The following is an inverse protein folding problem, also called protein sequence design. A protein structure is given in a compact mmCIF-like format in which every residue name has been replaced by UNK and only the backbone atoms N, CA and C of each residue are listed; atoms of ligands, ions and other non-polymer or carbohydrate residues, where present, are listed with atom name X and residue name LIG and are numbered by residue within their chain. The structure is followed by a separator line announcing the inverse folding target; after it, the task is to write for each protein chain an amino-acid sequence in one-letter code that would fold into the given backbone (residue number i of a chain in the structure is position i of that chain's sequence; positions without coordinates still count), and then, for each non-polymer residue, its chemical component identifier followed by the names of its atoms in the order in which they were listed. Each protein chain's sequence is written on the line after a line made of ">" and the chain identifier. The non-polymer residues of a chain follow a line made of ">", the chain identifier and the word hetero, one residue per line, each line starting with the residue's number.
data_IF_321447397805
#
_entry.id   IF_321447397805
#
_cell.length_a   1.000
_cell.length_b   1.000
_cell.length_c   1.000
_cell.angle_alpha   90.00
_cell.angle_beta   90.00
_cell.angle_gamma   90.00
#
_symmetry.space_group_name_H-M   'P 1'
#
loop_
_entity.id
_entity.type
_entity.pdbx_description
1 polymer ?
#
# COMPACT_ATOMS: atom_id res chain seq x y z
N UNK A 1 64.32 28.48 -44.51
CA UNK A 1 64.10 27.13 -43.82
C UNK A 1 63.59 25.94 -43.98
N UNK A 2 63.57 24.99 -44.59
CA UNK A 2 63.10 23.88 -45.23
C UNK A 2 61.93 23.83 -44.25
N UNK A 3 62.58 23.08 -42.84
CA UNK A 3 61.83 23.04 -41.94
C UNK A 3 60.57 23.79 -41.23
N UNK A 4 60.68 24.83 -41.53
CA UNK A 4 59.41 25.92 -41.89
C UNK A 4 58.24 25.56 -43.05
N UNK A 5 58.71 25.68 -44.20
CA UNK A 5 57.76 25.41 -45.18
C UNK A 5 56.90 23.84 -45.12
N UNK A 6 57.35 22.99 -44.34
CA UNK A 6 57.39 21.88 -43.87
C UNK A 6 56.36 21.81 -42.76
N UNK A 7 56.18 22.76 -41.49
CA UNK A 7 55.40 22.71 -41.06
C UNK A 7 54.21 23.52 -41.03
N UNK A 8 54.23 24.46 -42.12
CA UNK A 8 53.27 25.14 -42.50
C UNK A 8 52.83 24.61 -43.34
N UNK A 9 52.55 23.56 -44.28
CA UNK A 9 52.33 22.74 -45.02
C UNK A 9 51.44 21.33 -44.31
N UNK A 10 52.15 20.95 -43.33
CA UNK A 10 51.58 20.33 -42.48
C UNK A 10 50.26 21.04 -41.38
N UNK A 11 50.46 21.95 -41.17
CA UNK A 11 49.55 23.05 -40.25
C UNK A 11 48.19 23.29 -41.25
N UNK A 12 48.43 23.56 -42.77
CA UNK A 12 47.14 24.06 -43.84
C UNK A 12 46.67 22.74 -43.93
N UNK A 13 47.54 21.57 -43.96
CA UNK A 13 46.56 20.24 -44.48
C UNK A 13 46.04 20.25 -43.63
N UNK A 14 46.03 19.88 -42.20
CA UNK A 14 45.50 19.64 -40.91
C UNK A 14 44.04 20.46 -40.96
N UNK A 15 44.41 21.81 -41.25
CA UNK A 15 43.30 22.88 -40.65
C UNK A 15 42.46 22.28 -42.18
N UNK A 16 42.40 22.45 -43.18
CA UNK A 16 41.55 21.29 -44.45
C UNK A 16 40.89 20.53 -43.95
N UNK A 17 41.70 19.53 -43.47
CA UNK A 17 41.33 18.12 -43.17
C UNK A 17 40.03 18.76 -41.82
N UNK A 18 40.33 19.32 -41.09
CA UNK A 18 39.17 19.87 -40.08
C UNK A 18 38.51 20.35 -40.62
N UNK A 19 38.51 21.79 -41.01
CA UNK A 19 37.29 22.03 -41.95
C UNK A 19 36.19 21.06 -42.78
N UNK A 20 37.05 20.33 -43.80
CA UNK A 20 35.92 19.22 -44.09
C UNK A 20 35.60 18.23 -43.03
N UNK A 21 35.78 17.62 -42.15
CA UNK A 21 35.42 16.96 -41.09
C UNK A 21 34.00 17.37 -40.25
N UNK A 22 34.48 18.87 -40.22
CA UNK A 22 33.75 19.54 -39.60
C UNK A 22 31.92 19.60 -38.92
N UNK A 23 31.94 19.33 -41.09
CA UNK A 23 30.11 19.62 -41.05
C UNK A 23 29.59 17.55 -41.02
N UNK A 24 30.53 16.79 -41.39
CA UNK A 24 30.42 15.37 -41.19
C UNK A 24 30.25 14.90 -39.82
N UNK A 25 31.44 15.69 -38.71
CA UNK A 25 31.06 15.72 -37.27
C UNK A 25 29.35 16.13 -36.85
N UNK A 26 29.73 17.29 -37.04
CA UNK A 26 28.52 17.97 -37.03
C UNK A 26 26.77 17.20 -36.90
N UNK A 27 26.78 16.87 -38.47
CA UNK A 27 25.88 15.99 -38.60
C UNK A 27 25.96 14.80 -37.76
N UNK A 28 26.73 13.73 -38.02
CA UNK A 28 26.52 12.28 -36.62
C UNK A 28 26.23 12.96 -35.33
N UNK A 29 26.93 14.15 -34.97
CA UNK A 29 26.29 14.22 -33.66
C UNK A 29 24.95 14.85 -33.34
N UNK A 30 24.32 15.54 -34.73
CA UNK A 30 23.23 16.09 -34.69
C UNK A 30 21.55 14.55 -34.79
N UNK A 31 22.41 13.27 -35.67
CA UNK A 31 21.96 12.41 -35.91
C UNK A 31 21.76 11.84 -34.40
N UNK A 32 22.61 11.89 -33.77
CA UNK A 32 22.99 10.90 -32.35
C UNK A 32 22.03 11.59 -31.49
N UNK A 33 21.97 13.16 -31.28
CA UNK A 33 20.94 13.64 -30.65
C UNK A 33 19.51 13.28 -30.65
N UNK A 34 19.44 13.02 -32.51
CA UNK A 34 18.17 13.06 -32.85
C UNK A 34 17.30 11.83 -32.36
N UNK A 35 18.47 10.23 -32.48
CA UNK A 35 18.44 9.10 -32.05
C UNK A 35 17.75 9.29 -30.43
N UNK A 36 18.70 9.69 -29.45
CA UNK A 36 18.63 10.07 -28.18
C UNK A 36 17.02 10.50 -28.04
N UNK A 37 17.06 11.59 -28.53
CA UNK A 37 15.53 12.19 -28.16
C UNK A 37 14.37 11.52 -28.94
N UNK A 38 14.46 10.46 -29.63
CA UNK A 38 13.66 9.71 -30.37
C UNK A 38 13.40 8.50 -28.71
N UNK A 39 14.08 8.20 -28.46
CA UNK A 39 13.83 6.98 -27.25
C UNK A 39 13.55 7.82 -26.08
N UNK A 40 14.68 9.06 -25.74
CA UNK A 40 14.00 9.26 -24.63
C UNK A 40 12.89 10.15 -24.16
N UNK A 41 12.17 10.89 -25.40
CA UNK A 41 11.01 11.87 -25.35
C UNK A 41 9.86 10.67 -24.93
N UNK A 42 9.33 9.22 -25.85
CA UNK A 42 8.97 8.84 -25.29
C UNK A 42 8.75 7.92 -24.17
N UNK A 43 9.84 7.61 -23.52
CA UNK A 43 9.96 7.28 -22.21
C UNK A 43 9.84 8.00 -21.14
N UNK A 44 10.40 9.36 -21.06
CA UNK A 44 9.81 10.52 -20.18
C UNK A 44 8.09 10.80 -20.28
N UNK A 45 7.28 10.76 -21.25
CA UNK A 45 6.33 10.73 -21.39
C UNK A 45 5.61 9.23 -21.22
N UNK A 46 5.78 8.42 -20.84
CA UNK A 46 5.30 7.14 -20.34
C UNK A 46 5.40 7.15 -18.76
N UNK A 47 6.49 7.29 -18.46
CA UNK A 47 6.55 7.78 -16.79
C UNK A 47 5.74 9.27 -16.46
N UNK A 48 5.57 10.09 -17.11
CA UNK A 48 4.94 10.82 -16.83
C UNK A 48 3.59 10.51 -16.67
N UNK A 49 2.90 10.19 -17.69
CA UNK A 49 1.63 9.63 -17.78
C UNK A 49 1.33 8.93 -16.39
N UNK A 50 2.21 8.06 -16.39
CA UNK A 50 2.03 6.54 -14.90
C UNK A 50 2.13 7.35 -13.88
N UNK A 51 2.95 8.43 -13.56
CA UNK A 51 2.94 9.50 -12.23
C UNK A 51 1.83 10.66 -12.05
N UNK A 52 1.22 10.68 -13.11
CA UNK A 52 -0.23 11.56 -13.02
C UNK A 52 -1.35 10.39 -13.25
N UNK A 53 -1.16 9.58 -13.06
CA UNK A 53 -2.02 8.24 -13.38
C UNK A 53 -2.63 7.64 -11.70
N UNK A 54 -3.87 7.63 -11.54
CA UNK A 54 -3.82 6.55 -10.33
C UNK A 54 -2.95 5.49 -9.99
N UNK A 55 -2.28 5.02 -10.89
CA UNK A 55 -1.20 3.77 -10.88
C UNK A 55 0.48 4.78 -10.56
N UNK A 56 0.11 6.04 -9.80
CA UNK A 56 1.12 6.45 -9.42
C UNK A 56 1.39 6.34 -7.70
N UNK A 57 0.57 5.91 -7.14
CA UNK A 57 0.23 5.18 -5.65
C UNK A 57 1.27 4.03 -5.75
N UNK A 58 1.35 3.03 -6.35
CA UNK A 58 2.01 1.77 -6.40
C UNK A 58 3.53 1.78 -7.06
N UNK A 59 3.64 3.13 -7.87
CA UNK A 59 4.82 3.09 -8.51
C UNK A 59 5.83 3.56 -7.21
N UNK A 60 7.52 3.62 -7.38
CA UNK A 60 8.13 3.76 -6.26
C UNK A 60 8.26 5.20 -6.36
N UNK A 61 8.42 6.24 -5.17
CA UNK A 61 8.86 7.83 -5.07
C UNK A 61 9.58 7.88 -6.12
N UNK A 62 9.08 9.06 -6.54
CA UNK A 62 10.66 9.73 -7.17
C UNK A 62 11.45 10.63 -6.36
N UNK A 63 11.19 10.70 -5.25
CA UNK A 63 12.30 11.21 -4.26
C UNK A 63 11.86 11.03 -3.03
N UNK A 64 12.85 11.02 -1.97
CA UNK A 64 12.94 10.51 -0.76
C UNK A 64 12.02 10.99 0.01
N UNK A 65 11.13 10.75 0.37
CA UNK A 65 10.09 11.56 1.98
C UNK A 65 8.69 10.02 1.71
N UNK A 66 8.02 11.07 2.47
CA UNK A 66 6.52 10.24 3.05
C UNK A 66 5.59 10.17 1.57
N UNK A 67 5.22 8.68 1.66
CA UNK A 67 4.20 8.24 0.75
C UNK A 67 2.87 8.37 1.22
N UNK A 68 2.61 8.58 0.25
CA UNK A 68 0.76 7.79 0.44
C UNK A 68 0.65 6.37 1.43
N UNK A 69 1.08 5.64 0.78
CA UNK A 69 0.93 4.69 1.60
C UNK A 69 1.88 4.54 2.93
N UNK A 70 3.19 4.97 3.47
CA UNK A 70 3.35 4.87 4.56
C UNK A 70 2.63 6.11 5.61
N UNK A 71 2.36 7.26 4.86
CA UNK A 71 1.44 7.70 5.84
C UNK A 71 -0.26 7.12 5.76
N UNK A 72 -0.81 6.60 5.11
CA UNK A 72 -2.18 5.82 5.39
C UNK A 72 -1.91 4.37 6.37
N UNK A 73 -0.62 3.89 5.97
CA UNK A 73 -0.25 2.56 7.11
C UNK A 73 0.00 3.46 8.54
N UNK A 74 0.64 4.76 8.91
CA UNK A 74 1.04 5.26 10.50
C UNK A 74 -0.83 5.50 10.80
N UNK A 75 -1.41 6.38 10.26
CA UNK A 75 -2.71 6.37 10.14
C UNK A 75 -3.49 5.60 10.53
N UNK A 76 -3.72 4.40 9.96
CA UNK A 76 -4.28 3.05 10.13
C UNK A 76 -3.76 2.54 11.99
N UNK A 77 -2.41 2.78 11.99
CA UNK A 77 -1.53 1.92 12.74
C UNK A 77 -2.50 2.96 14.26
N UNK A 78 -2.37 3.90 14.11
CA UNK A 78 -2.87 5.02 15.05
C UNK A 78 -3.97 4.92 15.39
N UNK A 79 -4.77 4.93 14.67
CA UNK A 79 -6.38 4.64 14.74
C UNK A 79 -6.64 2.74 15.50
N UNK A 80 -5.68 2.01 15.29
CA UNK A 80 -5.84 0.25 15.98
C UNK A 80 -5.34 0.34 17.01
N UNK A 81 -4.31 0.97 17.58
CA UNK A 81 -3.87 1.28 18.62
C UNK A 81 -4.64 1.89 19.21
N UNK A 82 -5.11 2.94 19.06
CA UNK A 82 -6.36 3.37 19.95
C UNK A 82 -7.32 2.68 20.35
N UNK A 83 -7.99 1.93 19.60
CA UNK A 83 -9.03 0.98 19.38
C UNK A 83 -8.92 0.09 20.75
N UNK A 84 -7.11 -0.70 20.47
CA UNK A 84 -6.55 -1.89 21.32
C UNK A 84 -6.38 -1.16 22.40
N UNK A 85 -5.79 -0.30 22.72
CA UNK A 85 -5.86 0.23 24.02
C UNK A 85 -7.20 0.51 24.82
N UNK A 86 -8.53 0.65 23.85
CA UNK A 86 -10.02 0.80 24.55
C UNK A 86 -10.29 -0.64 24.88
N UNK A 87 -10.32 -1.23 24.33
CA UNK A 87 -10.37 -3.07 24.52
C UNK A 87 -9.66 -3.50 25.50
N UNK A 88 -8.53 -3.12 25.80
CA UNK A 88 -7.47 -3.68 26.91
C UNK A 88 -7.91 -2.78 28.25
N UNK A 89 -8.18 -1.64 27.97
CA UNK A 89 -8.36 -0.91 29.37
C UNK A 89 -9.75 -1.22 29.91
N UNK A 90 -11.15 -1.49 29.20
CA UNK A 90 -11.95 -1.78 29.26
C UNK A 90 -12.77 -1.43 30.75
N UNK A 91 -12.12 0.21 31.09
CA UNK A 91 -12.31 0.67 32.82
C UNK A 91 -13.60 0.03 33.41
N UNK A 92 -14.11 -0.12 34.24
CA UNK A 92 -15.09 -0.71 35.05
C UNK A 92 -15.98 -1.76 34.13
N UNK A 93 -15.40 -2.68 34.01
CA UNK A 93 -16.06 -3.77 33.01
C UNK A 93 -15.71 -4.98 33.09
N UNK A 94 -15.67 -5.87 33.57
CA UNK A 94 -14.78 -7.35 33.63
C UNK A 94 -13.91 -7.58 32.50
N UNK A 95 -14.68 -7.44 31.19
CA UNK A 95 -14.05 -8.00 29.72
C UNK A 95 -14.22 -6.40 29.03
N UNK A 96 -13.04 -6.95 27.58
CA UNK A 96 -13.17 -5.68 26.66
C UNK A 96 -13.25 -6.40 25.13
N UNK A 97 -14.09 -6.37 24.63
CA UNK A 97 -14.20 -6.99 23.34
C UNK A 97 -14.19 -5.90 21.95
N UNK A 98 -13.58 -6.49 21.09
CA UNK A 98 -13.75 -5.78 20.09
C UNK A 98 -14.48 -6.27 19.20
N UNK A 99 -15.37 -5.62 18.46
CA UNK A 99 -16.70 -6.33 17.31
C UNK A 99 -16.04 -5.09 15.67
N UNK A 100 -16.45 -5.62 14.76
CA UNK A 100 -16.48 -4.95 13.97
C UNK A 100 -17.92 -5.15 13.07
N UNK A 101 -18.39 -3.74 12.78
CA UNK A 101 -20.25 -3.50 12.31
C UNK A 101 -19.61 -3.87 10.91
N UNK A 102 -20.82 -4.57 10.20
CA UNK A 102 -21.25 -4.89 9.27
C UNK A 102 -20.01 -5.98 8.54
N UNK A 103 -19.25 -6.68 9.13
CA UNK A 103 -17.91 -7.42 8.99
C UNK A 103 -18.89 -8.97 9.07
N UNK A 104 -20.60 -9.51 8.81
CA UNK A 104 -20.40 -10.69 9.00
C UNK A 104 -19.65 -11.63 8.42
N UNK A 105 -18.83 -12.62 9.09
CA UNK A 105 -18.49 -13.45 7.90
C UNK A 105 -16.81 -13.28 7.66
N UNK A 106 -16.51 -12.01 7.67
CA UNK A 106 -14.89 -11.51 7.26
C UNK A 106 -13.99 -12.19 8.43
N UNK A 107 -13.10 -12.66 7.75
CA UNK A 107 -11.91 -13.22 9.10
C UNK A 107 -11.16 -12.11 9.62
N UNK A 108 -10.67 -12.80 10.90
CA UNK A 108 -9.42 -12.17 12.02
C UNK A 108 -8.94 -10.69 11.22
N UNK A 109 -9.30 -9.18 11.28
CA UNK A 109 -8.85 -8.41 11.31
C UNK A 109 -9.16 -7.91 9.09
N UNK A 110 -10.17 -7.27 9.50
CA UNK A 110 -10.62 -6.24 8.33
C UNK A 110 -10.12 -5.00 8.40
N UNK A 111 -9.85 -4.86 6.69
CA UNK A 111 -8.63 -3.70 6.83
C UNK A 111 -9.55 -3.01 5.41
N UNK A 112 -9.51 -1.72 6.02
CA UNK A 112 -10.06 -0.52 4.43
C UNK A 112 -8.64 -0.10 3.67
N UNK A 113 -7.23 -0.38 4.16
CA UNK A 113 -6.07 0.18 3.79
C UNK A 113 -6.13 0.97 2.49
N UNK A 114 -6.48 -0.06 1.16
CA UNK A 114 -6.76 0.35 0.42
C UNK A 114 -7.63 1.26 -0.54
N UNK A 115 -9.00 1.29 0.43
CA UNK A 115 -10.19 2.02 -0.30
C UNK A 115 -9.96 3.38 0.42
N UNK A 116 -9.12 3.65 1.55
CA UNK A 116 -8.65 4.96 2.18
C UNK A 116 -7.69 5.54 0.92
N UNK A 117 -6.99 4.95 0.46
CA UNK A 117 -5.68 5.40 -0.30
C UNK A 117 -6.45 5.79 -1.89
N UNK A 118 -7.44 4.61 -1.85
CA UNK A 118 -8.08 5.33 -3.69
C UNK A 118 -9.20 6.18 -3.65
N UNK A 119 -9.83 6.23 -2.50
CA UNK A 119 -10.42 7.22 -2.04
C UNK A 119 -10.18 8.84 -2.12
N UNK A 120 -8.75 8.66 -1.27
CA UNK A 120 -7.98 9.64 -1.20
C UNK A 120 -7.44 10.56 -2.54
N UNK A 121 -6.99 9.22 -3.25
CA UNK A 121 -6.28 9.94 -4.47
C UNK A 121 -7.41 10.19 -5.74
N UNK A 122 -8.66 9.64 -5.56
CA UNK A 122 -10.01 10.57 -6.27
C UNK A 122 -9.80 11.68 -5.97
N UNK A 123 -10.48 11.64 -4.62
CA UNK A 123 -10.87 12.93 -4.21
C UNK A 123 -10.11 14.06 -4.15
N UNK A 124 -8.44 14.11 -4.29
CA UNK A 124 -7.64 15.24 -4.17
C UNK A 124 -7.16 15.24 -5.80
N UNK A 125 -7.18 13.81 -6.03
CA UNK A 125 -6.05 13.92 -7.55
C UNK A 125 -4.91 13.19 -7.15
N UNK A 126 -4.35 12.56 -8.43
CA UNK A 126 -3.00 12.11 -8.69
C UNK A 126 -1.79 12.78 -8.87
N UNK A 127 -1.76 14.03 -8.47
CA UNK A 127 -0.28 15.00 -8.98
C UNK A 127 0.47 14.75 -8.36
N UNK A 128 1.70 15.82 -8.30
CA UNK A 128 2.66 15.44 -6.95
C UNK A 128 2.32 14.98 -6.25
N UNK A 129 1.31 14.96 -5.42
CA UNK A 129 1.07 14.87 -4.07
C UNK A 129 0.54 13.06 -3.89
N UNK A 130 0.70 12.84 -5.08
CA UNK A 130 0.66 11.34 -4.92
C UNK A 130 1.66 10.20 -4.58
N UNK A 131 3.07 10.80 -4.40
CA UNK A 131 4.06 10.04 -4.55
C UNK A 131 5.33 10.53 -3.78
N UNK A 132 5.02 12.19 -3.00
CA UNK A 132 5.23 12.34 -1.61
C UNK A 132 4.56 13.70 -0.91
N UNK A 133 4.64 13.22 0.08
CA UNK A 133 3.56 14.06 0.82
C UNK A 133 3.72 14.96 2.06
N UNK A 134 3.39 16.43 1.55
CA UNK A 134 3.16 17.40 2.49
C UNK A 134 2.20 17.73 3.74
N UNK A 135 2.81 18.32 4.51
CA UNK A 135 2.26 18.54 5.64
C UNK A 135 0.16 18.78 5.21
N UNK A 136 0.15 19.30 3.96
CA UNK A 136 -1.34 19.82 3.61
C UNK A 136 -1.89 18.50 2.97
N UNK A 137 -1.28 17.98 2.19
CA UNK A 137 -1.80 16.36 1.95
C UNK A 137 -1.96 14.97 3.03
N UNK A 138 -0.67 15.54 4.02
CA UNK A 138 -0.96 14.53 5.49
C UNK A 138 -2.33 14.94 5.95
N UNK A 139 -2.49 16.36 6.10
CA UNK A 139 -4.26 16.88 6.77
C UNK A 139 -5.28 15.96 5.84
N UNK A 140 -4.73 16.28 4.66
CA UNK A 140 -6.36 15.30 3.70
C UNK A 140 -6.59 14.07 4.11
N UNK A 141 -5.60 13.53 4.10
CA UNK A 141 -5.44 11.85 4.50
C UNK A 141 -5.96 11.68 5.58
N UNK A 142 -5.34 12.31 6.71
CA UNK A 142 -6.18 12.21 8.05
C UNK A 142 -7.67 12.36 7.56
N UNK A 143 -8.04 13.58 7.25
CA UNK A 143 -9.52 13.88 6.98
C UNK A 143 -10.50 12.33 6.54
N UNK A 144 -10.10 12.11 5.37
CA UNK A 144 -10.30 10.81 4.79
C UNK A 144 -9.93 9.74 5.86
N UNK A 145 -9.07 9.11 6.33
CA UNK A 145 -9.19 8.21 7.61
C UNK A 145 -10.13 8.61 8.48
N UNK A 146 -10.41 9.51 9.15
CA UNK A 146 -11.53 9.79 10.39
C UNK A 146 -12.77 9.49 9.45
N UNK A 147 -13.24 10.06 8.52
CA UNK A 147 -14.38 9.40 7.75
C UNK A 147 -14.77 8.48 7.09
N UNK A 148 -13.31 7.30 7.06
CA UNK A 148 -13.85 5.99 6.61
C UNK A 148 -13.25 5.08 7.91
N UNK A 149 -12.99 5.60 8.77
CA UNK A 149 -12.08 4.37 10.32
C UNK A 149 -12.97 5.41 11.22
N UNK A 150 -14.33 4.64 12.43
CA UNK A 150 -14.42 5.13 13.37
C UNK A 150 -14.72 3.71 14.63
N UNK A 151 -14.68 4.29 15.87
CA UNK A 151 -15.43 3.23 16.93
C UNK A 151 -16.75 4.16 17.85
N UNK A 152 -17.39 3.23 18.19
CA UNK A 152 -18.07 3.49 19.76
C UNK A 152 -18.06 2.30 19.95
N UNK A 153 -18.76 2.82 21.46
CA UNK A 153 -18.90 1.58 22.36
C UNK A 153 -19.94 1.76 22.99
N UNK A 154 -20.51 0.13 23.16
CA UNK A 154 -21.54 -0.29 24.10
C UNK A 154 -21.44 -1.45 25.14
N UNK A 155 -22.21 -1.62 25.91
CA UNK A 155 -22.05 -2.65 27.25
C UNK A 155 -23.22 -3.73 26.88
N UNK A 156 -22.29 -4.56 27.90
CA UNK A 156 -23.65 -5.92 27.85
C UNK A 156 -23.05 -7.01 29.02
N UNK A 157 -23.49 -8.17 29.08
CA UNK A 157 -22.62 -9.09 29.55
C UNK A 157 -22.82 -10.32 28.81
N UNK A 158 -21.41 -11.23 29.50
CA UNK A 158 -21.46 -12.63 28.57
C UNK A 158 -21.25 -13.55 29.62
N UNK A 159 -21.89 -14.59 29.79
CA UNK A 159 -21.45 -15.80 30.27
C UNK A 159 -20.20 -16.51 29.67
N UNK A 160 -18.93 -16.53 30.94
CA UNK A 160 -17.99 -17.15 30.53
C UNK A 160 -17.54 -18.53 31.52
N UNK A 161 -17.46 -19.63 31.02
CA UNK A 161 -16.78 -20.64 31.76
C UNK A 161 -15.62 -20.53 32.26
N UNK A 162 -15.42 -20.65 33.83
CA UNK A 162 -14.25 -21.01 34.40
C UNK A 162 -14.16 -21.98 35.01
N UNK A 163 -12.76 -22.73 34.97
CA UNK A 163 -12.69 -23.87 35.57
C UNK A 163 -11.87 -23.21 37.09
N UNK A 164 -12.00 -23.59 37.85
CA UNK A 164 -11.52 -23.74 39.31
C UNK A 164 -10.18 -24.60 39.86
N UNK A 165 -9.82 -24.33 40.53
CA UNK A 165 -8.42 -25.16 41.20
C UNK A 165 -8.26 -27.08 41.29
N UNK A 166 -9.90 -26.89 41.22
CA UNK A 166 -10.46 -28.42 41.44
C UNK A 166 -10.56 -28.94 40.15
N UNK A 167 -10.91 -28.32 38.70
CA UNK A 167 -11.34 -28.98 38.17
C UNK A 167 -12.61 -28.65 37.41
N UNK A 168 -13.35 -27.95 38.46
CA UNK A 168 -15.01 -27.61 38.19
C UNK A 168 -15.00 -26.54 37.38
N UNK A 169 -15.73 -26.91 36.32
CA UNK A 169 -16.80 -25.61 35.30
C UNK A 169 -17.50 -25.23 36.06
N UNK A 170 -17.80 -23.85 36.25
CA UNK A 170 -18.66 -22.86 36.52
C UNK A 170 -19.01 -21.81 35.26
N UNK A 171 -20.15 -21.33 35.03
CA UNK A 171 -20.75 -20.69 34.03
C UNK A 171 -21.07 -19.15 35.41
N UNK A 172 -20.01 -17.91 34.84
CA UNK A 172 -19.80 -16.74 35.46
C UNK A 172 -20.51 -15.59 34.61
N UNK A 173 -21.75 -15.01 34.78
CA UNK A 173 -21.86 -13.58 34.14
C UNK A 173 -20.95 -12.78 34.12
N UNK A 174 -20.11 -12.14 32.85
CA UNK A 174 -19.20 -10.80 33.11
C UNK A 174 -19.95 -9.41 32.39
N UNK A 175 -19.87 -8.63 32.67
CA UNK A 175 -19.79 -7.39 32.24
C UNK A 175 -18.74 -7.13 30.87
N UNK A 176 -19.03 -6.89 30.01
CA UNK A 176 -18.51 -6.80 28.78
C UNK A 176 -18.26 -5.11 28.19
N UNK A 177 -17.30 -4.48 27.81
CA UNK A 177 -17.35 -3.23 27.15
C UNK A 177 -16.71 -3.73 26.04
N UNK A 178 -18.17 -3.06 24.85
CA UNK A 178 -17.83 -3.97 23.67
C UNK A 178 -17.78 -2.57 22.61
N UNK A 179 -16.06 -1.98 22.00
CA UNK A 179 -15.31 -1.54 21.01
C UNK A 179 -16.22 -1.96 19.54
N UNK A 180 -16.78 -0.96 19.13
CA UNK A 180 -17.62 -1.35 18.20
C UNK A 180 -16.93 -0.26 17.26
N UNK A 181 -16.23 -1.18 16.13
CA UNK A 181 -15.80 -0.59 15.11
C UNK A 181 -15.70 -0.62 13.46
N UNK A 182 -16.00 0.79 12.73
CA UNK A 182 -16.86 0.89 11.52
C UNK A 182 -15.67 1.00 10.68
N UNK A 183 -15.10 0.48 9.58
CA UNK A 183 -14.62 0.49 8.49
C UNK A 183 -15.30 0.43 7.26
N UNK A 184 -15.22 1.83 6.56
CA UNK A 184 -15.94 2.23 5.30
C UNK A 184 -15.19 1.84 4.52
N UNK A 185 -16.10 1.36 3.20
CA UNK A 185 -15.28 0.93 1.68
C UNK A 185 -15.27 2.42 0.79
N UNK A 186 -14.70 1.83 0.12
CA UNK A 186 -15.06 3.06 -0.87
C UNK A 186 -15.69 3.27 -1.80
N UNK A 187 -16.86 2.43 -1.73
CA UNK A 187 -18.35 2.67 -1.94
C UNK A 187 -19.18 3.11 -1.17
N UNK A 188 -19.30 3.23 0.10
CA UNK A 188 -19.49 3.87 1.09
C UNK A 188 -19.45 5.35 1.06
N UNK A 189 -17.99 5.41 0.36
CA UNK A 189 -17.35 6.97 -0.01
C UNK A 189 -18.12 7.83 -0.74
N UNK A 190 -18.72 6.78 -2.02
CA UNK A 190 -19.24 7.59 -3.11
C UNK A 190 -20.84 8.64 -2.68
N UNK A 191 -21.44 8.10 -1.61
CA UNK A 191 -22.32 9.14 -1.50
C UNK A 191 -21.87 9.97 -0.52
N UNK A 192 -20.73 9.94 0.31
CA UNK A 192 -20.31 10.64 1.39
C UNK A 192 -19.69 11.70 0.56
N UNK A 193 -18.91 11.69 0.04
CA UNK A 193 -18.24 12.59 -1.12
C UNK A 193 -19.05 13.45 -2.06
N UNK A 194 -20.09 12.60 -2.50
CA UNK A 194 -20.62 12.97 -3.00
C UNK A 194 -20.08 12.69 -4.63
N UNK A 195 -19.31 11.94 -5.36
CA UNK A 195 -18.28 11.50 -6.42
C UNK A 195 -19.43 11.67 -7.33
N UNK A 196 -18.94 11.88 -8.56
CA UNK A 196 -19.50 11.91 -9.95
C UNK A 196 -19.26 10.96 -10.52
N UNK A 197 -19.81 10.02 -11.70
CA UNK A 197 -19.42 9.28 -12.58
C UNK A 197 -18.01 8.92 -12.69
N UNK A 198 -17.53 10.11 -13.32
CA UNK A 198 -16.19 9.46 -13.78
C UNK A 198 -15.19 9.05 -12.40
N UNK A 199 -15.33 9.69 -11.40
CA UNK A 199 -14.69 9.48 -9.89
C UNK A 199 -14.94 8.02 -9.78
N UNK A 200 -16.37 7.41 -9.55
CA UNK A 200 -16.99 6.17 -9.60
C UNK A 200 -15.86 5.14 -10.37
N UNK A 201 -16.29 5.57 -11.74
CA UNK A 201 -15.20 4.60 -13.12
C UNK A 201 -14.10 4.46 -12.16
N UNK A 202 -13.24 5.61 -11.93
CA UNK A 202 -11.80 5.62 -11.51
C UNK A 202 -11.92 5.18 -10.15
N UNK A 203 -12.85 5.39 -8.98
CA UNK A 203 -12.44 4.25 -7.73
C UNK A 203 -12.68 2.49 -8.52
N UNK A 204 -13.64 2.11 -9.12
CA UNK A 204 -14.13 0.65 -9.18
C UNK A 204 -12.70 0.49 -10.19
N UNK A 205 -11.94 1.24 -11.20
CA UNK A 205 -10.77 0.70 -11.81
C UNK A 205 -9.43 0.16 -10.64
N UNK A 206 -9.40 1.65 -10.02
CA UNK A 206 -8.42 1.15 -9.09
C UNK A 206 -8.95 -0.21 -8.06
N UNK A 207 -9.57 -0.39 -7.72
CA UNK A 207 -9.89 -1.18 -6.79
C UNK A 207 -10.59 -2.54 -7.44
N UNK A 208 -10.57 -2.87 -8.77
CA UNK A 208 -10.57 -4.32 -9.92
C UNK A 208 -9.82 -5.18 -9.36
N UNK A 209 -10.27 -6.34 -9.16
CA UNK A 209 -9.63 -7.23 -9.20
C UNK A 209 -8.28 -7.83 -9.95
N UNK A 210 -8.33 -7.55 -11.69
CA UNK A 210 -7.19 -7.46 -12.17
C UNK A 210 -6.33 -6.55 -12.01
N UNK A 211 -6.46 -5.08 -11.62
CA UNK A 211 -5.64 -3.95 -11.19
C UNK A 211 -4.36 -4.48 -9.60
N UNK A 212 -5.82 -5.13 -8.72
CA UNK A 212 -5.10 -5.26 -7.13
C UNK A 212 -4.30 -6.28 -7.49
N UNK A 213 -5.03 -7.67 -8.53
CA UNK A 213 -3.95 -8.82 -8.62
C UNK A 213 -2.59 -8.37 -9.70
N UNK A 214 -2.64 -7.83 -10.30
CA UNK A 214 -1.43 -7.27 -10.95
C UNK A 214 -0.46 -6.90 -9.70
N UNK A 215 -0.64 -5.88 -9.00
CA UNK A 215 0.13 -5.41 -7.74
C UNK A 215 0.76 -6.62 -6.89
N UNK A 216 0.35 -7.81 -6.89
CA UNK A 216 0.44 -8.55 -6.34
C UNK A 216 -0.43 -9.09 -5.07
N UNK A 217 -1.62 -8.11 -4.79
CA UNK A 217 -2.55 -8.21 -3.97
C UNK A 217 -4.01 -8.94 -4.73
N UNK A 218 -3.49 -10.37 -4.64
CA UNK A 218 -4.71 -11.41 -5.02
C UNK A 218 -5.78 -11.54 -3.75
N UNK A 219 -6.66 -10.38 -4.15
CA UNK A 219 -7.28 -10.51 -2.90
C UNK A 219 -8.49 -11.53 -3.39
N UNK A 220 -8.83 -12.62 -2.34
CA UNK A 220 -9.47 -13.39 -2.41
C UNK A 220 -11.16 -12.77 -2.56
N UNK A 221 -11.77 -13.75 -3.51
CA UNK A 221 -12.88 -13.21 -4.16
C UNK A 221 -13.70 -12.98 -3.71
N UNK A 222 -15.25 -11.90 -4.25
CA UNK A 222 -16.61 -11.66 -3.97
C UNK A 222 -16.59 -10.79 -2.37
N UNK A 223 -16.77 -9.67 -1.95
CA UNK A 223 -17.22 -8.71 -1.42
C UNK A 223 -16.23 -7.84 -0.88
N UNK A 224 -16.07 -6.65 -1.72
CA UNK A 224 -15.98 -4.83 -1.37
C UNK A 224 -14.83 -5.44 -0.52
N UNK A 225 -13.57 -5.85 -0.29
CA UNK A 225 -12.31 -5.50 0.24
C UNK A 225 -11.56 -5.79 -0.36
N UNK A 226 -10.37 -4.70 -0.52
CA UNK A 226 -8.95 -4.52 -1.22
C UNK A 226 -8.02 -5.56 0.27
N UNK A 227 -6.95 -6.62 -0.63
CA UNK A 227 -6.04 -6.74 -0.30
C UNK A 227 -5.45 -6.34 1.30
N UNK A 228 -5.61 -6.44 1.80
CA UNK A 228 -4.47 -5.92 3.66
C UNK A 228 -3.52 -5.76 3.49
N UNK A 229 -2.72 -5.25 4.03
CA UNK A 229 -1.59 -5.55 4.63
C UNK A 229 -1.77 -6.26 6.07
N UNK A 230 -1.38 -7.74 5.74
CA UNK A 230 -2.00 -8.98 6.71
C UNK A 230 -2.39 -10.05 6.37
N UNK A 231 -2.82 -10.09 4.65
CA UNK A 231 -3.81 -11.14 4.60
C UNK A 231 -2.48 -12.03 3.61
N UNK A 232 -2.07 -13.14 3.93
CA UNK A 232 -1.43 -14.40 3.13
C UNK A 232 -2.42 -14.18 1.80
N UNK A 233 -0.81 -14.30 0.86
CA UNK A 233 -1.45 -14.99 -0.63
C UNK A 233 -1.81 -16.35 -0.73
N UNK A 234 -1.92 -16.75 0.28
CA UNK A 234 -1.93 -18.51 0.24
C UNK A 234 -3.88 -18.82 0.87
N UNK A 235 -4.33 -19.30 0.17
CA UNK A 235 -5.24 -19.91 0.63
C UNK A 235 -4.83 -20.80 2.03
N UNK A 236 -6.35 -21.17 2.53
CA UNK A 236 -5.91 -21.63 4.08
C UNK A 236 -6.17 -23.37 3.70
N UNK A 237 -6.65 -23.74 3.00
CA UNK A 237 -6.50 -25.19 1.81
C UNK A 237 -5.03 -25.09 1.53
N UNK A 238 -3.92 -24.34 0.80
CA UNK A 238 -3.09 -24.44 0.50
C UNK A 238 -2.35 -24.81 1.64
N UNK A 239 -2.31 -23.87 3.27
CA UNK A 239 -1.54 -23.84 4.36
C UNK A 239 -1.94 -25.40 4.75
N UNK A 240 -3.06 -25.09 4.98
CA UNK A 240 -3.45 -26.74 5.60
C UNK A 240 -2.84 -27.93 5.03
N UNK A 241 -2.82 -28.07 3.46
CA UNK A 241 -2.22 -28.94 2.43
C UNK A 241 -0.27 -28.99 3.29
N UNK A 242 0.66 -28.08 3.48
CA UNK A 242 1.33 -28.18 3.88
C UNK A 242 1.51 -28.25 5.31
N UNK A 243 0.64 -27.84 6.04
CA UNK A 243 0.76 -28.40 8.19
C UNK A 243 0.78 -29.30 7.86
N UNK A 244 -0.34 -30.05 7.12
CA UNK A 244 -0.74 -31.51 7.46
C UNK A 244 0.58 -32.66 7.23
N UNK A 245 1.81 -32.00 6.08
CA UNK A 245 2.51 -32.79 5.66
C UNK A 245 3.77 -32.68 7.28
N UNK A 246 3.76 -31.64 8.09
CA UNK A 246 4.55 -31.63 9.44
C UNK A 246 4.14 -32.62 10.34
N UNK A 247 4.71 -33.29 10.82
CA UNK A 247 4.45 -34.09 11.85
C UNK A 247 4.79 -33.42 13.75
N UNK A 248 5.98 -32.92 13.32
CA UNK A 248 6.46 -32.21 14.30
C UNK A 248 5.66 -30.78 15.34
N UNK A 249 5.00 -30.90 16.31
CA UNK A 249 4.10 -29.66 16.38
C UNK A 249 4.47 -28.13 16.39
N UNK A 250 5.70 -28.13 16.84
CA UNK A 250 6.39 -26.91 17.00
C UNK A 250 6.83 -26.03 15.49
N UNK A 251 7.62 -27.38 14.99
CA UNK A 251 7.32 -26.73 13.28
C UNK A 251 6.53 -26.20 12.74
N UNK A 252 5.28 -27.38 13.16
CA UNK A 252 3.68 -26.76 12.32
C UNK A 252 3.60 -25.59 13.30
N UNK A 253 3.58 -24.71 14.35
CA UNK A 253 3.13 -23.94 14.86
C UNK A 253 4.13 -22.66 14.23
N UNK A 254 5.18 -22.80 13.52
CA UNK A 254 6.35 -22.33 13.31
C UNK A 254 6.09 -21.44 11.56
N UNK A 255 5.75 -22.85 10.91
CA UNK A 255 5.46 -22.80 9.65
C UNK A 255 4.08 -22.17 9.68
N UNK A 256 2.94 -22.40 10.09
CA UNK A 256 1.60 -21.99 10.69
C UNK A 256 2.19 -20.68 10.26
N UNK A 257 2.43 -20.01 11.83
CA UNK A 257 2.78 -18.25 11.59
C UNK A 257 3.56 -17.51 10.40
N UNK A 258 4.69 -18.11 9.48
CA UNK A 258 5.13 -17.94 8.17
C UNK A 258 3.83 -17.61 7.38
N UNK A 259 3.43 -19.17 7.20
CA UNK A 259 2.73 -19.47 5.60
C UNK A 259 1.29 -18.12 5.64
N UNK A 260 0.76 -18.14 6.84
CA UNK A 260 -0.19 -17.23 7.15
C UNK A 260 0.61 -15.31 6.68
N UNK A 261 1.52 -15.09 6.52
CA UNK A 261 2.47 -14.64 5.83
C UNK A 261 2.67 -13.95 4.77
N UNK A 262 2.93 -15.13 3.92
CA UNK A 262 3.19 -15.23 2.33
C UNK A 262 2.51 -13.83 1.71
N UNK A 263 3.63 -13.45 0.81
CA UNK A 263 3.11 -11.92 0.14
C UNK A 263 2.82 -10.88 0.85
N UNK A 264 2.74 -11.01 2.03
CA UNK A 264 2.56 -9.51 2.76
C UNK A 264 4.08 -8.95 2.35
N UNK A 265 4.34 -7.74 2.38
CA UNK A 265 5.19 -6.30 2.26
C UNK A 265 6.39 -6.78 2.99
N UNK A 266 7.67 -6.47 2.65
CA UNK A 266 8.94 -6.31 3.20
C UNK A 266 8.65 -4.88 3.66
N UNK A 267 8.95 -4.56 5.19
CA UNK A 267 9.36 -3.29 5.66
C UNK A 267 9.81 -3.48 7.29
N UNK A 268 11.54 -3.10 6.92
CA UNK A 268 11.86 -3.31 8.21
C UNK A 268 11.61 -2.30 9.54
N UNK A 269 11.10 -1.27 9.05
CA UNK A 269 10.38 -0.11 9.90
C UNK A 269 9.00 -0.10 10.55
N UNK A 270 8.32 -1.11 9.92
CA UNK A 270 6.62 -1.78 10.14
C UNK A 270 7.15 -3.19 10.49
N UNK A 271 7.60 -3.61 10.69
CA UNK A 271 7.77 -5.29 11.18
C UNK A 271 7.56 -5.18 12.42
N UNK A 272 7.05 -4.46 13.30
CA UNK A 272 6.46 -4.51 14.70
C UNK A 272 4.97 -4.43 14.30
N UNK A 273 4.13 -3.98 13.58
CA UNK A 273 2.91 -3.84 13.21
C UNK A 273 2.48 -5.06 12.89
N UNK A 274 2.99 -6.39 12.88
CA UNK A 274 2.15 -7.72 12.56
C UNK A 274 1.66 -7.61 11.14
N UNK A 275 1.62 -6.84 10.07
CA UNK A 275 1.59 -6.66 8.77
C UNK A 275 2.07 -6.57 7.74
N UNK A 276 3.25 -6.82 8.33
CA UNK A 276 5.12 -6.60 6.90
C UNK A 276 5.66 -8.09 7.53
N UNK A 277 6.63 -8.50 6.32
CA UNK A 277 7.81 -9.38 6.83
C UNK A 277 8.75 -8.40 6.86
N UNK A 278 9.94 -9.12 8.06
CA UNK A 278 11.17 -8.45 8.14
C UNK A 278 12.14 -9.70 7.87
#
# INVERSE_FOLDING_TARGET
>A
SVAKLVKDLIVRKAITWVKAAAPIVGLVLLLLVLVVAMIAVPVIAVIAILYNSPFALFLPPLESGDTVQTVTSAYVQEFNRDVNTKVNEHTGYDLGELVYVDYEGMEENPSNYYDIMAVYMVKHGVGDTATVMNDTSKGWLQAVVNDMCSYTTSTGTKDVEETDADGNVTTVTKSVLYVNVTLKSYRDMISVYGFNSDHVEMLEQIMSPEFMGQLGYAGSGSGGGGGSPGVSSMTEDEINAILNEITDSRQKTVCSYALHRVGFPYSQDLRDSGNYYD
#
